data_IF_914247725939
#
_entry.id   IF_914247725939
#
_cell.length_a   1.000
_cell.length_b   1.000
_cell.length_c   1.000
_cell.angle_alpha   90.00
_cell.angle_beta   90.00
_cell.angle_gamma   90.00
#
_symmetry.space_group_name_H-M   'P 1'
#
loop_
_entity.id
_entity.type
_entity.pdbx_description
1 polymer ?
#
# COMPACT_ATOMS: atom_id res chain seq x y z
N UNK A 1 32.86 -5.80 -15.66
CA UNK A 1 32.42 -5.72 -14.38
C UNK A 1 33.94 -5.38 -13.64
N UNK A 2 34.58 -4.09 -13.41
CA UNK A 2 35.42 -4.04 -12.65
C UNK A 2 35.14 -4.06 -10.79
N UNK A 3 35.66 -5.15 -10.81
CA UNK A 3 35.21 -5.14 -9.12
C UNK A 3 36.94 -4.50 -8.05
N UNK A 4 35.85 -3.73 -7.33
CA UNK A 4 36.95 -3.14 -6.12
C UNK A 4 37.59 -3.22 -5.50
N UNK A 5 38.62 -3.76 -5.61
CA UNK A 5 39.70 -4.34 -4.66
C UNK A 5 40.35 -3.32 -3.89
N UNK A 6 40.53 -3.98 -2.77
CA UNK A 6 41.02 -3.22 -1.44
C UNK A 6 42.36 -2.43 -1.77
N UNK A 7 43.25 -1.97 -1.23
CA UNK A 7 44.44 -1.23 -1.81
C UNK A 7 45.42 -2.35 -1.69
N UNK A 8 45.68 -3.47 -0.91
CA UNK A 8 45.76 -5.00 -0.80
C UNK A 8 45.96 -6.54 -1.31
N UNK A 9 45.10 -6.09 -2.64
CA UNK A 9 44.61 -7.03 -3.69
C UNK A 9 43.23 -8.45 -3.23
N UNK A 10 42.76 -8.05 -2.06
CA UNK A 10 41.50 -8.72 -1.05
C UNK A 10 40.50 -7.73 -1.78
N UNK A 11 39.63 -9.47 -1.99
CA UNK A 11 38.08 -8.82 -2.24
C UNK A 11 37.53 -8.42 -1.02
N UNK A 12 37.03 -7.40 -1.08
CA UNK A 12 35.84 -6.23 -0.38
C UNK A 12 35.10 -7.27 -0.18
N UNK A 13 34.39 -8.18 1.00
CA UNK A 13 33.10 -8.90 0.37
C UNK A 13 32.10 -7.64 0.16
N UNK A 14 31.23 -7.71 -1.08
CA UNK A 14 30.24 -7.34 -1.13
C UNK A 14 29.19 -7.83 0.17
N UNK A 15 28.71 -7.24 1.39
CA UNK A 15 27.90 -7.46 2.51
C UNK A 15 26.39 -7.47 1.53
N UNK A 16 25.83 -8.47 0.83
CA UNK A 16 24.92 -8.62 0.12
C UNK A 16 23.76 -8.41 1.28
N UNK A 17 22.93 -7.66 1.21
CA UNK A 17 21.46 -7.97 2.25
C UNK A 17 21.07 -9.01 2.34
N UNK A 18 20.23 -9.88 2.99
CA UNK A 18 19.67 -10.79 3.09
C UNK A 18 18.18 -10.19 2.00
N UNK A 19 17.50 -10.77 1.46
CA UNK A 19 15.90 -10.31 1.37
C UNK A 19 15.09 -10.61 2.42
N UNK A 20 15.49 -10.54 3.42
CA UNK A 20 14.95 -10.05 5.02
C UNK A 20 15.08 -9.04 5.32
N UNK A 21 16.35 -8.49 4.86
CA UNK A 21 17.15 -7.27 5.54
C UNK A 21 16.31 -6.06 4.44
N UNK A 22 15.65 -6.46 3.74
CA UNK A 22 15.27 -4.90 3.08
C UNK A 22 13.45 -5.34 3.21
N UNK A 23 13.27 -6.24 3.68
CA UNK A 23 11.57 -6.84 4.48
C UNK A 23 11.20 -5.49 5.52
N UNK A 24 9.85 -4.21 4.95
CA UNK A 24 9.42 -3.28 5.31
C UNK A 24 9.05 -3.21 7.05
N UNK A 25 9.37 -4.61 7.90
CA UNK A 25 9.37 -5.19 9.21
C UNK A 25 11.18 -4.71 9.50
N UNK A 26 12.35 -4.32 8.75
CA UNK A 26 13.39 -4.58 9.19
C UNK A 26 14.25 -2.87 8.64
N UNK A 27 13.15 -2.63 7.34
CA UNK A 27 13.92 -1.23 6.82
C UNK A 27 13.24 0.23 7.52
N UNK A 28 12.47 -0.09 8.88
CA UNK A 28 12.20 0.89 9.45
C UNK A 28 12.30 0.32 11.30
N UNK A 29 13.33 0.11 11.21
CA UNK A 29 13.54 -0.25 12.73
C UNK A 29 13.20 0.41 13.79
N UNK A 30 12.99 2.05 13.70
CA UNK A 30 12.47 2.98 14.60
C UNK A 30 10.65 2.61 14.65
N UNK A 31 10.11 2.37 14.03
CA UNK A 31 8.36 2.52 14.05
C UNK A 31 8.08 0.99 13.75
N UNK A 32 7.12 0.17 14.37
CA UNK A 32 6.74 -0.66 13.63
C UNK A 32 5.63 -0.53 12.84
N UNK A 33 5.68 -1.55 11.79
CA UNK A 33 4.77 -2.03 10.65
C UNK A 33 3.80 -2.39 11.35
N UNK A 34 2.67 -1.52 11.29
CA UNK A 34 1.02 -2.15 11.67
C UNK A 34 0.08 -3.04 11.05
N UNK A 35 0.55 -2.92 9.92
CA UNK A 35 0.00 -3.67 8.79
C UNK A 35 0.63 -4.21 7.01
N UNK A 36 0.53 -5.28 7.31
CA UNK A 36 1.33 -5.62 5.99
C UNK A 36 0.67 -6.77 5.21
N UNK A 37 -0.05 -5.72 3.71
CA UNK A 37 -0.74 -6.92 2.85
C UNK A 37 0.96 -6.99 1.67
N UNK A 38 0.68 -8.29 1.44
CA UNK A 38 1.94 -8.68 -0.20
C UNK A 38 1.64 -9.40 -0.87
N UNK A 39 1.06 -8.90 -1.79
CA UNK A 39 0.37 -9.78 -3.02
C UNK A 39 1.26 -10.71 -3.60
N UNK A 40 2.56 -10.49 -3.44
CA UNK A 40 3.80 -11.20 -3.92
C UNK A 40 4.03 -12.62 -3.27
N UNK A 41 3.69 -12.81 -2.00
CA UNK A 41 3.33 -13.62 -1.39
C UNK A 41 2.48 -14.36 -0.87
N UNK A 42 2.53 -15.26 -2.25
CA UNK A 42 1.22 -16.23 -1.84
C UNK A 42 1.33 -17.20 -0.71
N UNK A 43 1.62 -17.03 -0.25
CA UNK A 43 1.79 -18.39 1.48
C UNK A 43 0.82 -17.56 2.25
N UNK A 44 0.42 -16.15 2.05
CA UNK A 44 -0.43 -15.53 3.45
C UNK A 44 -2.01 -16.06 2.94
N UNK A 45 -2.29 -16.13 1.21
CA UNK A 45 -3.33 -16.04 0.37
C UNK A 45 -4.31 -17.69 1.62
N UNK A 46 -5.85 -17.23 2.28
CA UNK A 46 -7.02 -18.52 1.82
C UNK A 46 -7.69 -18.05 0.64
N UNK A 47 -7.32 -19.02 -0.41
CA UNK A 47 -8.23 -19.40 -1.32
C UNK A 47 -9.29 -20.30 -1.47
N UNK A 48 -10.77 -19.85 -2.34
CA UNK A 48 -11.29 -21.23 -3.05
C UNK A 48 -11.12 -20.40 -4.53
N UNK A 49 -10.48 -21.70 -5.39
CA UNK A 49 -9.95 -21.64 -6.65
C UNK A 49 -8.88 -20.06 -6.41
N UNK A 50 -9.49 -19.44 -7.35
CA UNK A 50 -8.89 -18.30 -7.39
C UNK A 50 -9.19 -16.69 -6.62
N UNK A 51 -10.42 -17.06 -5.87
CA UNK A 51 -11.18 -16.43 -5.11
C UNK A 51 -10.89 -15.80 -3.71
N UNK A 52 -10.14 -14.87 -3.72
CA UNK A 52 -9.64 -14.62 -2.21
C UNK A 52 -10.53 -14.83 -0.93
N UNK A 53 -10.78 -15.61 0.41
CA UNK A 53 -11.38 -15.67 1.40
C UNK A 53 -10.64 -14.86 2.63
N UNK A 54 -9.05 -15.10 2.36
CA UNK A 54 -8.35 -14.30 3.56
C UNK A 54 -6.89 -13.88 2.61
N UNK A 55 -6.62 -12.99 3.46
CA UNK A 55 -5.40 -12.62 2.94
C UNK A 55 -4.48 -12.17 4.47
N UNK A 56 -3.11 -13.07 5.22
CA UNK A 56 -2.67 -13.00 6.10
C UNK A 56 -1.87 -11.70 6.29
N UNK A 57 -2.35 -10.64 7.28
CA UNK A 57 -1.09 -9.63 7.50
C UNK A 57 0.00 -10.32 8.02
N UNK A 58 1.20 -9.63 7.52
CA UNK A 58 2.53 -9.78 7.74
C UNK A 58 2.86 -8.97 8.90
N UNK A 59 2.15 -8.19 9.18
CA UNK A 59 2.94 -7.34 10.67
C UNK A 59 3.15 -7.67 11.72
N UNK A 60 2.42 -8.87 12.03
CA UNK A 60 2.74 -9.23 13.42
C UNK A 60 1.06 -9.39 14.15
N UNK A 61 0.45 -8.24 13.99
CA UNK A 61 -0.30 -8.03 14.62
C UNK A 61 -2.03 -8.36 14.39
N UNK A 62 -1.78 -9.36 13.18
CA UNK A 62 -2.75 -10.13 12.93
C UNK A 62 -3.84 -9.50 12.36
N UNK A 63 -3.68 -8.34 12.09
CA UNK A 63 -5.02 -7.63 11.09
C UNK A 63 -5.22 -8.00 9.55
N UNK A 64 -5.43 -9.36 9.28
CA UNK A 64 -5.71 -10.22 8.85
C UNK A 64 -7.36 -9.83 7.63
N UNK A 65 -6.88 -9.21 6.42
CA UNK A 65 -8.41 -8.60 5.87
C UNK A 65 -9.03 -10.15 4.77
N UNK A 66 -10.37 -10.53 5.21
CA UNK A 66 -11.17 -11.50 4.57
C UNK A 66 -11.99 -10.85 4.12
N UNK A 67 -13.14 -12.05 3.44
CA UNK A 67 -14.69 -11.75 2.60
C UNK A 67 -15.51 -12.83 2.99
N UNK A 68 -16.13 -13.07 4.13
CA UNK A 68 -17.43 -14.57 4.55
C UNK A 68 -17.99 -14.73 2.67
N UNK A 69 -18.30 -13.56 2.23
CA UNK A 69 -19.20 -13.75 1.46
C UNK A 69 -18.67 -13.94 -0.10
N UNK A 70 -19.11 -14.88 -0.53
CA UNK A 70 -18.42 -15.67 -1.95
C UNK A 70 -18.54 -15.25 -2.93
N UNK A 71 -19.77 -14.53 -3.41
CA UNK A 71 -19.76 -13.75 -4.69
C UNK A 71 -19.46 -12.07 -4.48
N UNK A 72 -18.62 -12.07 -3.57
CA UNK A 72 -18.26 -10.45 -3.00
C UNK A 72 -16.37 -10.54 -2.97
N UNK A 73 -15.93 -12.00 -3.64
CA UNK A 73 -14.55 -12.05 -2.86
C UNK A 73 -13.37 -11.14 -4.35
N UNK A 74 -12.42 -10.82 -4.18
CA UNK A 74 -11.74 -10.46 -5.72
C UNK A 74 -11.27 -11.52 -5.82
N UNK A 75 -10.56 -11.47 -6.71
CA UNK A 75 -9.55 -12.99 -7.43
C UNK A 75 -8.18 -12.38 -7.23
N UNK A 76 -7.21 -13.92 -7.01
CA UNK A 76 -5.77 -13.16 -6.63
C UNK A 76 -5.50 -14.52 -8.38
N UNK A 77 -4.64 -13.87 -8.72
CA UNK A 77 -3.27 -13.81 -9.83
C UNK A 77 -1.91 -14.33 -9.15
N UNK A 78 -1.78 -15.89 -9.17
CA UNK A 78 -0.54 -15.79 -8.05
C UNK A 78 0.88 -15.79 -8.88
N UNK A 79 0.35 -15.46 -10.46
CA UNK A 79 1.30 -15.00 -11.18
C UNK A 79 2.52 -13.62 -11.37
N UNK A 80 1.61 -12.65 -11.03
CA UNK A 80 1.54 -11.25 -10.80
C UNK A 80 1.41 -10.78 -9.66
N UNK A 81 0.98 -11.38 -8.67
CA UNK A 81 0.68 -11.01 -7.00
C UNK A 81 -0.24 -10.03 -6.58
N UNK A 82 -1.32 -9.88 -7.81
CA UNK A 82 -2.26 -9.19 -8.21
C UNK A 82 -3.86 -10.10 -7.09
N UNK A 83 -4.70 -8.84 -6.80
CA UNK A 83 -5.26 -9.21 -6.06
C UNK A 83 -6.54 -8.07 -7.27
N UNK A 84 -7.01 -8.72 -8.16
CA UNK A 84 -8.35 -7.63 -8.60
C UNK A 84 -9.66 -7.80 -7.81
N UNK A 85 -10.30 -6.95 -7.83
CA UNK A 85 -11.18 -6.29 -7.37
C UNK A 85 -11.89 -5.67 -8.39
N UNK A 86 -13.61 -6.23 -8.35
CA UNK A 86 -14.44 -5.51 -9.65
C UNK A 86 -15.55 -4.63 -9.12
N UNK A 87 -15.93 -3.85 -9.38
CA UNK A 87 -16.52 -2.80 -8.77
C UNK A 87 -18.05 -3.60 -8.87
N UNK A 88 -18.99 -3.94 -10.20
CA UNK A 88 -19.62 -4.77 -10.42
C UNK A 88 -19.78 -6.02 -9.86
N UNK A 89 -19.07 -6.65 -9.19
CA UNK A 89 -19.33 -7.61 -8.16
C UNK A 89 -19.84 -7.23 -6.63
N UNK A 90 -18.80 -6.21 -6.40
CA UNK A 90 -19.06 -5.07 -5.14
C UNK A 90 -17.96 -6.07 -4.33
N UNK A 91 -17.11 -6.34 -5.17
CA UNK A 91 -15.62 -7.17 -4.48
C UNK A 91 -15.30 -6.29 -3.07
N UNK A 92 -14.51 -6.66 -2.24
CA UNK A 92 -14.18 -6.24 -1.11
C UNK A 92 -13.13 -7.00 -0.24
N UNK A 93 -12.60 -6.85 0.39
CA UNK A 93 -11.94 -7.63 1.59
C UNK A 93 -11.47 -6.61 2.74
N UNK A 94 -11.83 -6.96 4.09
CA UNK A 94 -11.69 -6.22 5.28
C UNK A 94 -11.32 -7.00 6.77
N UNK A 95 -10.20 -6.19 7.04
CA UNK A 95 -10.28 -6.41 8.72
C UNK A 95 -11.17 -6.89 9.62
N UNK A 96 -11.22 -7.68 10.93
CA UNK A 96 -11.61 -6.94 11.78
C UNK A 96 -11.46 -5.32 12.70
N UNK A 97 -12.16 -4.85 12.70
CA UNK A 97 -11.87 -3.45 13.86
C UNK A 97 -10.26 -3.98 14.72
N UNK A 98 -9.91 -3.13 14.52
CA UNK A 98 -8.24 -3.27 15.72
C UNK A 98 -8.78 -2.69 16.89
N UNK A 99 -8.29 -3.37 18.01
CA UNK A 99 -8.36 -3.39 19.39
C UNK A 99 -8.01 -2.14 19.58
N UNK A 100 -7.50 -1.31 19.28
CA UNK A 100 -6.86 0.26 19.34
C UNK A 100 -6.73 0.49 18.03
N UNK A 101 -7.59 1.93 17.41
CA UNK A 101 -7.43 2.47 16.47
C UNK A 101 -6.01 3.32 16.41
N UNK A 102 -4.97 3.18 15.05
CA UNK A 102 -3.84 4.10 14.81
C UNK A 102 -4.49 5.53 15.07
N UNK A 103 -3.73 6.31 16.03
CA UNK A 103 -3.91 7.44 15.96
C UNK A 103 -3.24 8.57 15.20
N UNK A 104 -3.39 9.50 14.34
CA UNK A 104 -2.18 9.85 13.51
C UNK A 104 -1.23 10.82 14.90
N UNK A 105 0.31 11.04 13.42
CA UNK A 105 0.38 10.71 12.89
C UNK A 105 0.66 8.97 12.33
N UNK A 106 -0.11 8.80 11.17
CA UNK A 106 0.77 7.47 10.65
C UNK A 106 0.80 7.29 8.73
N UNK A 107 1.50 6.93 8.27
CA UNK A 107 1.80 6.82 6.89
C UNK A 107 1.40 5.46 6.18
N UNK A 108 0.79 5.61 5.17
CA UNK A 108 0.21 3.97 4.45
C UNK A 108 0.93 4.55 2.65
N UNK A 109 1.74 3.37 2.79
CA UNK A 109 2.17 3.16 1.33
C UNK A 109 1.25 1.82 0.91
N UNK A 110 0.68 2.10 -0.14
CA UNK A 110 0.01 1.65 -1.03
C UNK A 110 0.21 1.30 -2.99
N UNK A 111 0.46 0.02 -3.47
CA UNK A 111 0.76 -0.26 -4.60
C UNK A 111 -0.94 -0.80 -5.29
N UNK A 112 -0.94 -0.34 -6.20
CA UNK A 112 -2.39 -0.93 -6.76
C UNK A 112 -2.64 0.25 -8.51
N UNK A 113 -3.03 -0.66 -9.34
CA UNK A 113 -3.54 0.49 -10.45
C UNK A 113 -5.06 -0.13 -10.54
N UNK A 114 -5.67 0.99 -11.03
CA UNK A 114 -6.85 1.58 -11.62
C UNK A 114 -7.14 0.27 -12.95
N UNK A 115 -8.30 -0.39 -12.96
CA UNK A 115 -8.48 -0.86 -14.09
C UNK A 115 -9.96 -0.41 -14.62
N UNK A 116 -10.29 -0.04 -13.88
CA UNK A 116 -12.06 -0.04 -14.67
C UNK A 116 -12.07 1.51 -15.73
N UNK A 117 -13.22 1.99 -15.77
CA UNK A 117 -13.75 3.23 -16.94
C UNK A 117 -14.44 4.33 -15.63
N UNK A 118 -13.82 4.91 -15.54
CA UNK A 118 -14.15 6.17 -14.18
C UNK A 118 -16.00 6.38 -14.60
N UNK A 119 -16.49 5.81 -13.66
CA UNK A 119 -18.18 6.40 -13.91
C UNK A 119 -18.48 7.35 -12.42
N UNK A 120 -17.83 7.16 -11.43
CA UNK A 120 -17.82 7.94 -10.14
C UNK A 120 -17.11 7.98 -9.26
N UNK A 121 -16.78 7.39 -7.83
CA UNK A 121 -15.85 7.86 -6.71
C UNK A 121 -15.47 6.37 -6.58
N UNK A 122 -14.34 5.73 -7.11
CA UNK A 122 -13.80 4.68 -6.91
C UNK A 122 -13.10 4.51 -5.12
N UNK A 123 -13.37 3.90 -4.14
CA UNK A 123 -12.59 3.90 -3.21
C UNK A 123 -11.77 2.43 -2.76
N UNK A 124 -10.01 3.30 -3.34
CA UNK A 124 -9.70 1.62 -3.32
C UNK A 124 -8.77 1.18 -1.89
N UNK A 125 -8.67 1.89 -0.57
CA UNK A 125 -8.62 1.70 0.65
C UNK A 125 -9.58 2.68 1.66
N UNK A 126 -10.23 2.19 2.69
CA UNK A 126 -11.02 3.01 3.79
C UNK A 126 -10.37 1.88 4.78
N UNK A 127 -11.04 2.50 6.10
CA UNK A 127 -11.19 2.41 6.97
C UNK A 127 -11.80 1.02 7.53
N UNK A 128 -12.03 0.55 8.23
CA UNK A 128 -13.53 -0.52 9.04
C UNK A 128 -14.41 0.14 9.71
N UNK A 129 -14.12 0.95 10.70
CA UNK A 129 -14.97 1.81 11.29
C UNK A 129 -15.70 3.35 11.36
N UNK A 130 -16.87 3.17 11.07
CA UNK A 130 -18.01 4.31 10.75
C UNK A 130 -17.70 5.80 10.73
N UNK A 131 -16.52 5.95 10.23
CA UNK A 131 -15.93 7.86 10.32
C UNK A 131 -14.88 7.36 9.17
N UNK A 132 -15.58 8.61 7.87
CA UNK A 132 -14.43 9.02 6.63
C UNK A 132 -13.28 8.73 7.03
N UNK A 133 -12.57 7.93 6.58
CA UNK A 133 -11.29 7.26 6.17
C UNK A 133 -11.55 6.28 5.07
N UNK A 134 -10.64 7.49 3.78
CA UNK A 134 -10.29 7.01 2.40
C UNK A 134 -9.49 7.13 1.77
N UNK A 135 -8.79 6.51 1.26
CA UNK A 135 -8.21 6.51 -0.24
C UNK A 135 -8.93 6.19 -1.46
N UNK A 136 -9.57 7.30 -1.99
CA UNK A 136 -10.61 7.18 -3.09
C UNK A 136 -9.75 7.93 -4.41
N UNK A 137 -10.20 7.41 -5.60
CA UNK A 137 -10.31 8.14 -6.78
C UNK A 137 -11.59 8.93 -7.62
N UNK A 138 -11.38 9.52 -8.14
CA UNK A 138 -12.84 10.26 -8.40
C UNK A 138 -12.44 10.40 -10.12
N UNK A 139 -13.80 10.36 -10.61
CA UNK A 139 -13.93 11.06 -11.87
C UNK A 139 -13.56 12.59 -12.07
N UNK A 140 -13.56 13.10 -11.30
CA UNK A 140 -12.53 14.36 -11.83
C UNK A 140 -11.14 14.30 -11.87
N UNK A 141 -10.65 13.15 -12.13
CA UNK A 141 -9.32 12.78 -12.57
C UNK A 141 -8.15 13.11 -11.13
N UNK A 142 -8.64 12.96 -9.96
CA UNK A 142 -8.44 12.80 -8.32
C UNK A 142 -7.75 12.15 -8.16
N UNK A 143 -6.92 12.02 -7.47
CA UNK A 143 -6.27 11.16 -6.02
C UNK A 143 -6.59 11.59 -4.52
N UNK A 144 -6.92 11.26 -3.76
CA UNK A 144 -7.91 12.19 -2.54
C UNK A 144 -7.55 11.36 -1.21
N UNK A 145 -7.51 12.18 -0.54
CA UNK A 145 -7.13 10.99 0.77
C UNK A 145 -8.00 11.99 1.62
N UNK A 146 -8.92 11.45 2.85
CA UNK A 146 -10.08 12.22 3.73
C UNK A 146 -9.85 11.63 5.02
N UNK A 147 -10.27 12.43 6.12
CA UNK A 147 -9.91 11.43 7.43
C UNK A 147 -10.22 12.96 8.64
N UNK A 148 -11.74 13.31 8.39
CA UNK A 148 -13.01 13.39 7.22
C UNK A 148 -12.69 14.80 7.10
N UNK A 149 -11.82 15.16 6.26
CA UNK A 149 -11.56 16.30 5.15
C UNK A 149 -10.41 15.82 4.11
N UNK A 150 -11.18 16.44 2.94
CA UNK A 150 -10.71 16.29 1.76
C UNK A 150 -9.52 16.86 1.37
N UNK A 151 -8.73 16.05 1.15
CA UNK A 151 -7.40 16.34 0.89
C UNK A 151 -7.23 15.37 -0.89
N UNK A 152 -7.20 16.43 -1.88
CA UNK A 152 -6.94 16.07 -3.31
C UNK A 152 -5.66 16.53 -3.65
N UNK A 153 -4.73 15.82 -4.42
CA UNK A 153 -3.55 16.13 -5.80
C UNK A 153 -4.47 15.98 -6.82
N UNK A 154 -3.80 17.04 -7.83
CA UNK A 154 -3.77 16.71 -9.52
C UNK A 154 -2.77 16.04 -9.72
N UNK A 155 -3.20 14.65 -9.59
CA UNK A 155 -2.27 13.75 -10.68
C UNK A 155 -2.68 13.49 -12.03
N UNK A 156 -2.12 13.35 -13.19
CA UNK A 156 -2.93 12.71 -14.61
C UNK A 156 -3.29 11.32 -14.51
N UNK A 157 -4.31 11.07 -14.96
CA UNK A 157 -4.26 9.88 -14.86
C UNK A 157 -3.36 8.98 -15.89
N UNK A 158 -2.93 7.89 -15.13
CA UNK A 158 -2.56 6.26 -16.12
C UNK A 158 -2.90 5.29 -15.40
N UNK A 159 -3.32 4.42 -16.16
CA UNK A 159 -3.66 2.93 -16.54
C UNK A 159 -2.10 2.03 -15.87
N UNK A 160 -1.16 2.80 -15.15
CA UNK A 160 0.11 1.95 -14.67
C UNK A 160 -0.13 1.27 -13.61
N UNK A 161 0.74 0.96 -12.76
CA UNK A 161 0.89 0.60 -11.65
C UNK A 161 1.02 1.97 -10.88
N UNK A 162 0.97 2.12 -9.69
CA UNK A 162 1.40 3.65 -8.89
C UNK A 162 1.84 3.05 -7.97
N UNK A 163 3.04 3.99 -7.20
CA UNK A 163 2.91 3.63 -5.29
C UNK A 163 2.34 4.82 -4.84
N UNK A 164 1.22 4.95 -4.57
CA UNK A 164 0.38 6.39 -3.55
C UNK A 164 0.92 6.05 -1.98
N UNK A 165 1.22 7.26 -1.17
CA UNK A 165 1.98 7.50 -0.34
C UNK A 165 0.74 8.64 0.50
N UNK A 166 0.53 8.31 1.63
CA UNK A 166 -0.62 9.40 2.21
C UNK A 166 -0.14 9.26 3.72
N UNK A 167 0.63 10.71 4.00
CA UNK A 167 0.68 10.71 5.73
C UNK A 167 -0.58 11.78 5.97
N UNK A 168 -1.07 10.80 7.11
CA UNK A 168 -2.35 11.81 7.88
C UNK A 168 -1.34 12.62 9.08
N UNK A 169 -1.92 13.38 9.16
CA UNK A 169 -1.21 14.50 10.06
C UNK A 169 -1.67 15.53 10.50
N UNK A 170 -3.21 15.51 10.80
CA UNK A 170 -4.08 16.18 10.64
C UNK A 170 -4.07 17.32 9.69
N UNK A 171 -3.51 19.36 9.63
CA UNK A 171 -3.28 19.80 9.00
C UNK A 171 -2.60 19.72 8.14
N UNK A 172 -0.96 18.79 8.25
CA UNK A 172 -0.20 19.27 8.28
C UNK A 172 0.10 17.50 7.21
N UNK A 173 -1.22 16.86 6.87
CA UNK A 173 -1.02 15.66 6.01
C UNK A 173 -0.63 16.15 4.13
N UNK A 174 0.24 14.55 4.32
CA UNK A 174 0.93 15.10 2.41
C UNK A 174 0.60 13.29 2.15
N UNK A 175 0.49 13.72 0.42
CA UNK A 175 0.12 12.91 -0.18
C UNK A 175 1.01 12.83 -1.15
N UNK A 176 2.00 11.37 -1.69
CA UNK A 176 2.65 11.66 -2.87
C UNK A 176 2.73 10.21 -3.85
N UNK A 177 2.88 10.60 -4.99
CA UNK A 177 3.10 9.55 -6.18
C UNK A 177 4.09 9.07 -6.81
N UNK A 178 4.10 8.08 -6.62
CA UNK A 178 5.05 7.35 -7.21
C UNK A 178 6.47 7.89 -7.19
N UNK A 179 7.02 8.99 -5.42
CA UNK A 179 7.77 9.50 -4.65
C UNK A 179 7.95 10.81 -4.86
N UNK A 180 7.29 11.41 -5.92
CA UNK A 180 6.79 12.66 -6.18
C UNK A 180 5.62 13.34 -5.05
N UNK A 181 6.04 14.48 -4.41
CA UNK A 181 5.26 15.13 -3.79
C UNK A 181 3.89 15.72 -4.31
N UNK A 182 2.50 15.39 -4.19
CA UNK A 182 1.49 15.94 -5.09
C UNK A 182 0.71 17.04 -4.29
N UNK A 183 0.59 16.98 -3.11
CA UNK A 183 -0.41 18.36 -2.06
C UNK A 183 -0.02 17.70 -0.71
N UNK A 184 0.14 18.54 0.16
CA UNK A 184 -0.20 18.53 1.32
C UNK A 184 -1.03 19.75 2.02
N UNK A 185 -1.52 19.71 3.20
CA UNK A 185 -2.81 20.34 3.80
C UNK A 185 -3.34 19.56 4.78
N UNK A 186 -4.82 19.67 5.36
CA UNK A 186 -5.56 19.47 5.62
C UNK A 186 -6.79 18.31 5.66
N UNK A 187 -6.38 16.93 5.89
CA UNK A 187 -7.02 15.77 6.03
C UNK A 187 -7.84 15.46 7.02
N UNK A 188 -7.56 16.70 7.73
CA UNK A 188 -8.64 16.14 9.12
C UNK A 188 -7.87 14.76 9.92
N UNK A 189 -8.23 14.89 11.49
CA UNK A 189 -8.00 14.07 12.44
C UNK A 189 -7.90 12.50 13.01
N UNK A 190 -8.69 12.31 11.84
CA UNK A 190 -9.96 10.70 12.29
C UNK A 190 -8.60 9.35 12.02
N UNK A 191 -8.61 8.69 13.59
CA UNK A 191 -7.79 7.56 13.36
C UNK A 191 -8.12 6.33 12.48
N UNK A 192 -7.33 5.35 11.98
CA UNK A 192 -7.12 4.24 11.44
C UNK A 192 -8.41 3.12 12.49
N UNK A 193 -9.02 2.63 12.24
CA UNK A 193 -9.99 2.04 13.14
C UNK A 193 -9.63 0.86 12.62
N UNK A 194 -9.00 0.40 11.31
CA UNK A 194 -9.45 -0.76 10.33
C UNK A 194 -8.84 -0.92 8.73
N UNK A 195 -9.24 -1.61 8.14
CA UNK A 195 -8.90 -1.87 6.77
C UNK A 195 -10.09 -2.52 5.97
N UNK A 196 -10.36 -1.69 5.17
CA UNK A 196 -11.80 -1.90 4.19
C UNK A 196 -10.67 -1.48 2.60
N UNK A 197 -10.43 -2.43 1.95
CA UNK A 197 -9.68 -2.65 0.57
C UNK A 197 -11.03 -2.99 -0.54
N UNK A 198 -10.76 -1.88 -1.70
CA UNK A 198 -11.72 -2.08 -2.98
C UNK A 198 -13.26 -1.37 -2.22
N UNK A 199 -13.36 -0.67 -1.53
CA UNK A 199 -14.55 -0.21 -0.93
C UNK A 199 -14.44 0.75 0.07
N UNK A 200 -15.68 1.39 0.66
CA UNK A 200 -15.75 2.30 1.17
C UNK A 200 -15.59 1.28 2.77
N UNK A 201 -16.12 1.82 3.79
CA UNK A 201 -16.61 1.06 4.96
C UNK A 201 -17.65 1.03 4.81
N UNK A 202 -18.39 1.83 4.55
CA UNK A 202 -20.05 1.75 4.54
C UNK A 202 -20.22 0.49 3.00
N UNK A 203 -19.35 -0.03 2.50
CA UNK A 203 -19.52 -1.18 1.21
C UNK A 203 -20.28 -0.40 0.30
N UNK A 204 -19.95 0.44 -0.07
CA UNK A 204 -20.29 1.08 -1.04
C UNK A 204 -19.15 1.86 -1.72
N UNK A 205 -19.37 2.60 -2.82
CA UNK A 205 -17.77 2.98 -3.74
C UNK A 205 -17.24 1.94 -4.45
N UNK A 206 -17.95 0.87 -4.77
CA UNK A 206 -16.53 0.06 -4.98
C UNK A 206 -15.64 0.45 -5.91
N UNK A 207 -14.49 -0.04 -5.92
CA UNK A 207 -13.37 0.02 -6.91
C UNK A 207 -12.89 -1.35 -7.63
N UNK A 208 -12.75 -0.47 -9.45
CA UNK A 208 -12.30 -1.52 -10.26
C UNK A 208 -10.57 -1.29 -10.20
N UNK A 209 -10.23 -2.42 -9.63
CA UNK A 209 -8.80 -2.15 -8.66
C UNK A 209 -7.75 -3.57 -9.10
N UNK A 210 -6.84 -3.46 -9.64
CA UNK A 210 -5.72 -4.11 -8.79
C UNK A 210 -4.96 -3.56 -7.80
N UNK A 211 -4.88 -4.59 -6.31
CA UNK A 211 -4.35 -4.05 -5.44
C UNK A 211 -2.66 -5.16 -5.03
N UNK A 212 -1.44 -4.84 -4.84
CA UNK A 212 -0.59 -5.11 -4.97
C UNK A 212 0.19 -5.58 -3.15
N UNK A 213 0.38 -4.33 -2.81
CA UNK A 213 0.89 -4.10 -1.33
C UNK A 213 0.49 -3.04 -0.62
N UNK A 214 0.34 -3.32 0.57
CA UNK A 214 -0.12 -2.04 1.62
C UNK A 214 0.78 -2.54 2.54
N UNK A 215 1.30 -1.30 3.25
CA UNK A 215 2.02 -1.52 4.40
C UNK A 215 1.87 -0.09 5.18
N UNK A 216 1.42 -0.25 6.36
CA UNK A 216 1.15 0.50 7.31
C UNK A 216 1.85 0.91 8.44
N UNK A 217 2.46 2.59 8.75
CA UNK A 217 3.39 2.72 10.24
C UNK A 217 2.50 3.66 10.96
N UNK A 218 2.48 3.55 12.00
CA UNK A 218 1.46 4.63 13.50
C UNK A 218 2.84 5.15 13.36
N UNK A 219 3.75 6.29 12.25
CA UNK A 219 4.43 7.35 12.70
C UNK A 219 4.31 8.20 11.64
N UNK A 220 4.91 9.48 12.27
CA UNK A 220 5.36 10.69 10.87
C UNK A 220 6.85 9.57 10.90
N UNK A 221 7.11 8.72 9.84
CA UNK A 221 8.47 8.29 9.37
C UNK A 221 9.68 9.16 8.69
N UNK A 222 10.66 9.04 8.94
CA UNK A 222 11.61 10.07 8.14
C UNK A 222 11.32 10.02 6.88
N UNK A 223 11.86 11.21 6.25
CA UNK A 223 12.01 11.47 4.85
C UNK A 223 13.29 10.58 4.33
N UNK A 224 13.71 9.68 4.88
CA UNK A 224 14.66 8.44 4.59
C UNK A 224 14.34 7.61 4.10
N UNK A 225 13.58 6.85 5.43
CA UNK A 225 12.94 5.27 5.74
C UNK A 225 11.54 5.73 4.89
N UNK A 226 10.72 6.64 4.20
CA UNK A 226 9.64 6.80 3.31
C UNK A 226 10.24 6.41 1.61
N UNK A 227 11.36 6.46 1.53
CA UNK A 227 11.99 7.31 0.23
C UNK A 227 12.87 5.82 0.13
N UNK A 228 13.36 4.51 0.81
CA UNK A 228 13.90 3.73 1.24
C UNK A 228 12.21 2.25 1.34
N UNK A 229 11.30 2.44 1.99
CA UNK A 229 9.52 2.08 1.33
C UNK A 229 9.32 2.05 -0.01
N UNK A 230 9.76 3.25 -0.22
CA UNK A 230 9.16 3.89 -1.62
C UNK A 230 9.95 2.98 -2.85
N UNK A 231 11.63 2.89 -2.09
CA UNK A 231 12.42 2.31 -3.52
C UNK A 231 11.93 0.82 -3.23
N UNK A 232 11.73 -0.13 -2.18
CA UNK A 232 11.41 -1.10 -1.97
C UNK A 232 10.39 -1.76 -2.79
N UNK A 233 9.70 -0.67 -2.90
CA UNK A 233 7.92 -1.33 -3.87
C UNK A 233 8.50 -0.72 -5.29
N UNK A 234 9.08 -0.04 -5.43
CA UNK A 234 9.44 0.38 -7.16
C UNK A 234 10.00 -0.99 -7.34
N UNK A 235 10.90 -1.52 -6.58
CA UNK A 235 11.84 -2.51 -7.84
C UNK A 235 11.45 -3.73 -7.64
N UNK A 236 10.37 -4.23 -6.42
CA UNK A 236 9.34 -4.95 -6.76
C UNK A 236 8.43 -5.77 -7.51
N UNK A 237 7.80 -4.55 -7.62
CA UNK A 237 6.96 -4.24 -8.81
C UNK A 237 6.83 -3.56 -10.22
N UNK A 238 8.05 -3.45 -10.17
CA UNK A 238 8.61 -2.61 -11.59
C UNK A 238 8.38 -1.27 -11.86
N UNK A 239 8.37 0.06 -10.71
CA UNK A 239 7.75 0.77 -11.06
C UNK A 239 8.50 2.01 -10.92
N UNK A 240 8.42 2.64 -12.22
CA UNK A 240 9.31 4.20 -11.75
C UNK A 240 8.99 4.92 -10.84
N UNK A 241 9.95 5.32 -9.64
CA UNK A 241 9.73 5.87 -9.11
C UNK A 241 10.74 7.40 -8.59
N UNK A 242 10.37 8.78 -8.48
CA UNK A 242 11.36 9.28 -7.56
C UNK A 242 12.30 9.35 -6.30
N UNK A 243 13.05 8.35 -6.58
CA UNK A 243 13.92 8.01 -5.00
C UNK A 243 15.58 7.71 -5.02
N UNK A 244 15.55 7.99 -4.05
CA UNK A 244 17.09 8.01 -3.67
C UNK A 244 17.99 6.48 -3.71
N UNK A 245 17.10 5.76 -3.31
CA UNK A 245 17.21 4.74 -2.40
C UNK A 245 16.40 3.58 -3.32
N UNK A 246 16.79 4.23 -4.66
CA UNK A 246 16.72 2.26 -5.55
C UNK A 246 17.09 1.11 -4.94
N UNK A 247 16.18 0.64 -4.07
CA UNK A 247 16.81 -1.08 -3.19
C UNK A 247 17.53 -1.50 -4.82
N UNK A 248 18.00 -2.61 -3.92
CA UNK A 248 18.65 -3.64 -4.83
C UNK A 248 18.07 -4.49 -5.71
N UNK A 249 18.56 -5.13 -6.99
CA UNK A 249 17.67 -5.55 -8.15
C UNK A 249 17.81 -6.58 -7.56
N UNK A 250 16.82 -7.63 -7.14
CA UNK A 250 17.27 -9.06 -6.73
C UNK A 250 17.06 -9.77 -8.45
N UNK A 251 18.21 -9.43 -8.86
CA UNK A 251 18.41 -10.50 -10.63
C UNK A 251 18.74 -11.93 -9.66
N UNK A 252 17.08 -12.96 -10.45
CA UNK A 252 17.48 -13.89 -9.95
C UNK A 252 18.52 -14.66 -11.08
N UNK A 253 19.86 -15.10 -10.67
CA UNK A 253 19.91 -15.94 -12.18
C UNK A 253 19.73 -17.20 -11.68
#
# INVERSE_FOLDING_TARGET
MNRHLDPYGFMIPEIFPSAEADSPLNLVSSCPCEFWFDGQDASTFTLNGVNVIQQDDKSGFARHISNAVDARRPSYDVATGRVSFVAANNDYLQSAAFGAPLTQPFIIFFVYKITGSLANVEVVFSGADAIDFEIFYSNMNKFVMEAPTTLQSSGANNANDNIHVGLFNGASSEYWINGVLGVTGNAGTNALGGITLGASFLLANFADVDIMEVIVFNADISDVDRDIITGYLANKWDITATTTHKGYVLTTE
#
